data_IF_490429834730
#
_entry.id   IF_490429834730
#
_cell.length_a   1.000
_cell.length_b   1.000
_cell.length_c   1.000
_cell.angle_alpha   90.00
_cell.angle_beta   90.00
_cell.angle_gamma   90.00
#
_symmetry.space_group_name_H-M   'P 1'
#
loop_
_entity.id
_entity.type
_entity.pdbx_description
1 polymer ?
#
# COMPACT_ATOMS: atom_id res chain seq x y z
N UNK A 1 1.28 -12.64 -15.20
CA UNK A 1 -0.05 -12.53 -15.56
C UNK A 1 -0.49 -11.38 -14.82
N UNK A 2 -1.19 -10.55 -15.69
CA UNK A 2 -2.19 -9.35 -15.22
C UNK A 2 -3.47 -9.29 -15.22
N UNK A 3 -4.10 -9.08 -13.70
CA UNK A 3 -5.75 -8.80 -14.40
C UNK A 3 -5.78 -7.16 -13.87
N UNK A 4 -6.48 -6.64 -14.69
CA UNK A 4 -6.70 -5.45 -14.14
C UNK A 4 -8.15 -4.54 -14.92
N UNK A 5 -8.78 -4.42 -13.65
CA UNK A 5 -10.36 -4.36 -13.53
C UNK A 5 -11.28 -5.33 -13.97
N UNK A 6 -10.92 -6.75 -13.68
CA UNK A 6 -11.33 -7.64 -14.16
C UNK A 6 -11.58 -8.59 -13.11
N UNK A 7 -11.39 -8.28 -12.02
CA UNK A 7 -11.66 -9.14 -10.24
C UNK A 7 -13.34 -9.42 -10.39
N UNK A 8 -13.80 -7.83 -10.27
CA UNK A 8 -15.09 -7.44 -9.98
C UNK A 8 -16.17 -8.30 -11.08
N UNK A 9 -15.49 -8.66 -12.24
CA UNK A 9 -16.23 -9.04 -13.26
C UNK A 9 -16.49 -10.77 -12.59
N UNK A 10 -15.03 -11.45 -12.24
CA UNK A 10 -15.52 -12.53 -12.14
C UNK A 10 -15.39 -13.01 -10.91
N UNK A 11 -15.57 -12.16 -10.24
CA UNK A 11 -16.14 -12.02 -8.76
C UNK A 11 -17.55 -12.03 -8.45
N UNK A 12 -18.28 -11.83 -9.29
CA UNK A 12 -19.93 -11.43 -9.38
C UNK A 12 -20.47 -12.65 -8.80
N UNK A 13 -21.37 -12.38 -7.15
CA UNK A 13 -22.04 -13.74 -6.88
C UNK A 13 -21.06 -14.46 -6.42
N UNK A 14 -19.40 -14.10 -5.87
CA UNK A 14 -18.91 -15.17 -5.06
C UNK A 14 -18.45 -14.73 -3.99
N UNK A 15 -17.84 -15.52 -3.50
CA UNK A 15 -17.15 -15.17 -1.79
C UNK A 15 -15.78 -15.21 -2.22
N UNK A 16 -15.06 -14.78 -0.87
CA UNK A 16 -13.91 -14.54 -0.93
C UNK A 16 -12.57 -16.03 -1.06
N UNK A 17 -12.95 -17.06 -0.78
CA UNK A 17 -12.65 -18.36 -0.95
C UNK A 17 -12.95 -19.04 -2.32
N UNK A 18 -14.22 -18.59 -2.74
CA UNK A 18 -13.74 -18.81 -4.50
C UNK A 18 -13.21 -18.28 -5.51
N UNK A 19 -12.85 -16.71 -5.10
CA UNK A 19 -11.78 -16.00 -6.14
C UNK A 19 -10.84 -16.30 -5.89
N UNK A 20 -10.08 -16.42 -4.31
CA UNK A 20 -9.09 -17.22 -4.39
C UNK A 20 -8.68 -18.47 -5.12
N UNK A 21 -9.61 -19.85 -4.97
CA UNK A 21 -9.19 -20.74 -6.30
C UNK A 21 -9.47 -20.46 -7.11
N UNK A 22 -9.88 -19.75 -7.80
CA UNK A 22 -9.63 -18.92 -9.28
C UNK A 22 -8.60 -18.56 -9.27
N UNK A 23 -8.04 -17.33 -8.09
CA UNK A 23 -6.32 -16.78 -8.49
C UNK A 23 -5.60 -17.90 -8.31
N UNK A 24 -5.40 -18.83 -7.78
CA UNK A 24 -4.88 -20.43 -7.45
C UNK A 24 -5.29 -21.01 -8.83
N UNK A 25 -5.89 -21.49 -9.63
CA UNK A 25 -5.78 -21.76 -10.66
C UNK A 25 -5.53 -20.86 -11.94
N UNK A 26 -5.34 -19.47 -12.10
CA UNK A 26 -5.00 -18.64 -12.79
C UNK A 26 -3.35 -18.68 -12.88
N UNK A 27 -2.74 -18.78 -11.45
CA UNK A 27 -1.72 -18.85 -11.40
C UNK A 27 -0.62 -20.15 -11.76
N UNK A 28 -1.33 -21.38 -11.96
CA UNK A 28 -0.66 -22.27 -12.74
C UNK A 28 -0.17 -21.93 -13.78
N UNK A 29 -0.80 -21.21 -14.62
CA UNK A 29 0.00 -20.63 -16.01
C UNK A 29 1.29 -19.97 -15.74
N UNK A 30 1.75 -19.78 -14.40
CA UNK A 30 2.76 -18.49 -13.90
C UNK A 30 4.24 -19.68 -14.50
N UNK A 31 5.10 -19.08 -15.03
CA UNK A 31 6.03 -19.60 -15.56
C UNK A 31 7.05 -19.39 -14.14
N UNK A 32 7.80 -20.52 -13.84
CA UNK A 32 8.71 -20.29 -12.21
C UNK A 32 9.73 -18.79 -12.17
N UNK A 33 8.83 -18.43 -10.54
CA UNK A 33 9.38 -17.29 -10.05
C UNK A 33 8.76 -15.95 -10.93
N UNK A 34 7.37 -16.42 -11.39
CA UNK A 34 6.41 -15.47 -12.13
C UNK A 34 5.46 -15.06 -11.37
N UNK A 35 4.59 -14.04 -11.43
CA UNK A 35 3.86 -12.81 -10.63
C UNK A 35 2.74 -12.96 -11.17
N UNK A 36 1.70 -12.85 -10.20
CA UNK A 36 0.40 -12.69 -10.73
C UNK A 36 -0.03 -11.47 -10.15
N UNK A 37 -0.12 -10.45 -10.42
CA UNK A 37 -0.53 -8.93 -10.50
C UNK A 37 -2.00 -9.14 -10.30
N UNK A 38 -2.64 -8.47 -9.44
CA UNK A 38 -3.96 -7.83 -9.67
C UNK A 38 -4.72 -6.33 -9.41
N UNK A 39 -4.77 -5.89 -10.28
CA UNK A 39 -4.97 -4.34 -9.99
C UNK A 39 -6.48 -3.79 -10.36
N UNK A 40 -7.24 -3.28 -9.12
CA UNK A 40 -8.51 -3.17 -9.43
C UNK A 40 -8.62 -1.51 -8.77
N UNK A 41 -10.00 -0.54 -9.52
CA UNK A 41 -10.02 0.45 -9.02
C UNK A 41 -10.28 0.49 -7.70
N UNK A 42 -9.73 1.64 -7.18
CA UNK A 42 -9.76 2.06 -5.59
C UNK A 42 -11.09 2.64 -4.81
N UNK A 43 -12.06 1.65 -5.34
CA UNK A 43 -13.51 1.74 -4.48
C UNK A 43 -13.36 0.91 -3.10
N UNK A 44 -14.11 1.10 -2.16
CA UNK A 44 -14.14 0.43 -0.84
C UNK A 44 -14.35 -1.06 -0.69
N UNK A 45 -15.57 -1.52 -1.48
CA UNK A 45 -15.66 -2.50 -1.65
C UNK A 45 -15.02 -3.52 -2.46
N UNK A 46 -14.44 -3.32 -3.40
CA UNK A 46 -13.76 -3.60 -4.30
C UNK A 46 -12.26 -4.05 -4.08
N UNK A 47 -11.71 -2.70 -3.34
CA UNK A 47 -10.61 -2.89 -2.40
C UNK A 47 -10.82 -4.37 -1.35
N UNK A 48 -11.64 -4.24 -0.09
CA UNK A 48 -12.02 -4.84 0.42
C UNK A 48 -11.77 -6.45 0.24
N UNK A 49 -12.86 -6.63 -1.30
CA UNK A 49 -13.12 -7.71 -1.77
C UNK A 49 -11.90 -8.42 -2.61
N UNK A 50 -10.58 -7.39 -2.67
CA UNK A 50 -9.31 -7.73 -3.04
C UNK A 50 -8.60 -8.36 -2.23
N UNK A 51 -8.58 -7.92 -1.35
CA UNK A 51 -7.74 -8.32 0.21
C UNK A 51 -8.39 -9.51 0.88
N UNK A 52 -9.48 -9.51 1.01
CA UNK A 52 -10.17 -10.83 1.82
C UNK A 52 -9.33 -11.81 0.85
N UNK A 53 -9.91 -11.41 -0.78
CA UNK A 53 -9.71 -12.47 -1.52
C UNK A 53 -7.93 -13.02 -0.92
N UNK A 54 -6.49 -12.33 -1.24
CA UNK A 54 -5.89 -12.48 -1.02
C UNK A 54 -5.57 -13.40 0.60
N UNK A 55 -6.30 -12.53 1.17
CA UNK A 55 -6.30 -13.54 2.54
C UNK A 55 -6.84 -14.72 2.78
N UNK A 56 -7.74 -15.36 1.89
CA UNK A 56 -8.20 -16.78 1.76
C UNK A 56 -6.81 -17.20 0.32
N UNK A 57 -6.37 -16.90 -0.04
CA UNK A 57 -4.89 -17.23 -0.93
C UNK A 57 -3.82 -17.59 -0.11
N UNK A 58 -3.82 -16.72 0.77
CA UNK A 58 -3.01 -17.39 1.94
C UNK A 58 -3.18 -18.32 2.80
N UNK A 59 -4.22 -18.72 3.14
CA UNK A 59 -4.59 -20.00 3.77
C UNK A 59 -4.71 -21.21 3.29
N UNK A 60 -4.85 -21.35 1.35
CA UNK A 60 -4.81 -22.27 0.85
C UNK A 60 -2.92 -22.63 0.40
N UNK A 61 -2.39 -22.11 0.78
CA UNK A 61 -0.52 -22.01 1.23
C UNK A 61 -0.37 -22.46 -0.16
N UNK A 62 -0.73 -22.14 -1.51
CA UNK A 62 0.31 -22.29 -2.54
C UNK A 62 0.45 -21.06 -3.33
N UNK A 63 0.10 -19.79 -3.02
CA UNK A 63 0.74 -18.92 -3.20
C UNK A 63 1.34 -17.95 -1.89
N UNK A 64 2.39 -16.89 -2.16
CA UNK A 64 2.86 -16.15 -1.16
C UNK A 64 2.42 -14.59 -1.71
N UNK A 65 1.94 -13.60 -0.90
CA UNK A 65 1.49 -12.53 -1.14
C UNK A 65 3.08 -11.51 -1.11
N UNK A 66 3.92 -10.72 -2.04
CA UNK A 66 4.54 -9.79 -2.29
C UNK A 66 4.17 -8.43 -2.13
N UNK A 67 3.42 -7.96 -2.10
CA UNK A 67 2.94 -6.89 -2.00
C UNK A 67 1.20 -6.64 -1.81
N UNK A 68 0.62 -5.61 -1.44
CA UNK A 68 1.55 -3.98 -0.87
C UNK A 68 2.16 -4.36 0.43
N UNK A 69 1.27 -5.20 1.47
CA UNK A 69 2.48 -5.45 2.38
C UNK A 69 3.67 -6.23 2.25
N UNK A 70 4.15 -5.84 3.35
CA UNK A 70 6.07 -6.73 3.93
C UNK A 70 5.65 -7.59 4.49
N UNK A 71 6.25 -8.76 4.45
CA UNK A 71 6.81 -10.34 4.89
C UNK A 71 5.26 -11.16 4.50
N UNK A 72 4.73 -10.86 3.23
CA UNK A 72 3.58 -12.02 2.97
C UNK A 72 2.31 -11.59 4.01
N UNK A 73 2.34 -10.53 4.57
CA UNK A 73 1.32 -10.27 5.63
C UNK A 73 -0.19 -9.86 4.74
N UNK A 74 -1.41 -10.07 5.25
CA UNK A 74 -2.69 -9.66 4.87
C UNK A 74 -2.40 -8.35 5.20
N UNK A 75 -3.68 -7.73 4.81
CA UNK A 75 -4.00 -6.55 4.64
C UNK A 75 -4.60 -6.06 6.24
N UNK A 76 -4.20 -5.14 6.84
CA UNK A 76 -4.62 -4.98 8.57
C UNK A 76 -5.86 -3.99 8.29
N UNK A 77 -6.05 -3.05 7.04
CA UNK A 77 -7.28 -2.75 7.25
C UNK A 77 -8.64 -3.64 6.82
N UNK A 78 -8.70 -4.67 6.41
CA UNK A 78 -9.45 -5.33 5.75
C UNK A 78 -9.75 -5.99 7.30
N UNK A 79 -8.87 -6.31 7.96
CA UNK A 79 -9.01 -7.62 8.90
C UNK A 79 -9.33 -6.73 10.48
N UNK A 80 -8.92 -5.44 10.88
CA UNK A 80 -9.64 -4.39 11.45
C UNK A 80 -10.87 -3.95 11.21
N UNK A 81 -11.68 -3.99 10.31
CA UNK A 81 -12.80 -3.87 9.98
C UNK A 81 -12.73 -1.82 9.74
N UNK A 82 -11.60 -1.72 9.26
CA UNK A 82 -11.29 0.44 9.38
C UNK A 82 -12.56 1.13 8.18
N UNK A 83 -12.36 1.87 8.49
CA UNK A 83 -13.53 3.01 7.58
C UNK A 83 -12.83 3.04 6.33
N UNK A 84 -11.46 2.77 6.50
CA UNK A 84 -10.75 3.47 5.15
C UNK A 84 -10.01 2.16 4.74
N UNK A 85 -9.86 1.93 3.47
CA UNK A 85 -9.49 0.69 2.89
C UNK A 85 -7.98 1.16 2.05
N UNK A 86 -7.64 0.07 1.99
CA UNK A 86 -6.05 0.02 1.32
C UNK A 86 -6.05 0.27 -0.51
N UNK A 87 -5.46 1.03 -0.87
CA UNK A 87 -5.41 1.83 -2.08
C UNK A 87 -4.05 2.53 -2.38
N UNK A 88 -3.76 2.52 -3.85
CA UNK A 88 -2.46 3.54 -3.74
C UNK A 88 -2.84 4.95 -4.58
N UNK A 89 -2.39 5.83 -4.79
CA UNK A 89 -2.61 7.21 -5.13
C UNK A 89 -1.43 7.70 -6.17
N UNK A 90 -1.41 7.67 -7.35
CA UNK A 90 -0.64 8.26 -8.21
C UNK A 90 -0.30 9.32 -8.84
N UNK A 91 0.03 10.52 -8.68
CA UNK A 91 -0.04 11.85 -9.30
C UNK A 91 1.12 11.93 -10.73
N UNK A 92 0.07 11.30 -11.64
CA UNK A 92 0.79 11.37 -12.79
C UNK A 92 -0.35 12.22 -13.93
N UNK A 93 0.30 12.94 -14.91
CA UNK A 93 -0.02 12.97 -15.76
C UNK A 93 -0.40 12.88 -16.90
N UNK A 94 -2.23 11.70 -17.00
CA UNK A 94 -2.72 11.22 -17.92
C UNK A 94 -1.88 11.28 -19.39
N UNK A 95 -2.13 9.95 -20.24
CA UNK A 95 -1.46 10.21 -21.58
C UNK A 95 -2.68 11.08 -22.20
N UNK A 96 -1.46 11.67 -23.12
CA UNK A 96 -2.37 12.76 -24.36
C UNK A 96 -3.59 12.65 -24.78
N UNK A 97 -4.06 10.85 -24.87
CA UNK A 97 -4.97 10.64 -25.44
C UNK A 97 -6.01 10.88 -24.70
N UNK A 98 -5.89 10.63 -22.93
CA UNK A 98 -7.08 10.76 -22.15
C UNK A 98 -7.25 11.94 -21.85
N UNK A 99 -5.97 13.22 -22.05
CA UNK A 99 -6.46 14.19 -21.48
C UNK A 99 -7.06 14.90 -22.62
N UNK A 100 -7.31 14.50 -23.64
CA UNK A 100 -8.00 14.88 -25.19
C UNK A 100 -9.53 14.82 -24.65
N UNK A 101 -9.81 13.19 -24.58
CA UNK A 101 -11.00 12.97 -23.78
C UNK A 101 -11.80 13.76 -22.93
N UNK A 102 -11.06 13.90 -21.98
CA UNK A 102 -11.35 14.81 -20.47
C UNK A 102 -11.56 16.00 -20.82
N UNK A 103 -11.08 16.88 -21.81
CA UNK A 103 -10.66 18.41 -21.63
C UNK A 103 -12.69 18.41 -22.11
N UNK A 104 -13.40 17.90 -22.92
CA UNK A 104 -14.12 18.60 -23.45
C UNK A 104 -15.54 18.35 -22.52
N UNK A 105 -15.21 17.55 -21.52
CA UNK A 105 -15.96 17.18 -20.21
C UNK A 105 -15.69 17.91 -18.98
N UNK A 106 -14.52 18.74 -19.14
CA UNK A 106 -14.08 19.74 -18.11
C UNK A 106 -13.93 18.32 -16.95
N UNK A 107 -13.18 17.11 -17.29
CA UNK A 107 -12.54 16.06 -16.59
C UNK A 107 -10.90 16.17 -15.95
N UNK A 108 -10.45 16.64 -15.20
CA UNK A 108 -8.78 16.85 -14.79
C UNK A 108 -8.79 15.91 -14.04
N UNK A 109 -8.73 14.60 -14.48
CA UNK A 109 -7.95 13.70 -13.47
C UNK A 109 -6.21 13.73 -13.41
N UNK A 110 -5.62 13.88 -12.26
CA UNK A 110 -4.50 14.22 -11.54
C UNK A 110 -3.97 12.59 -10.78
N UNK A 111 -4.90 12.31 -10.31
CA UNK A 111 -4.64 10.76 -9.45
C UNK A 111 -5.31 9.78 -9.71
N UNK A 112 -4.33 8.74 -10.07
CA UNK A 112 -4.16 7.69 -10.45
C UNK A 112 -4.66 6.61 -8.95
N UNK A 113 -6.03 6.31 -8.78
CA UNK A 113 -6.10 5.54 -7.68
C UNK A 113 -6.62 3.58 -7.73
N UNK A 114 -5.73 2.95 -7.31
CA UNK A 114 -6.35 1.07 -7.60
C UNK A 114 -5.90 0.26 -6.51
N UNK A 115 -6.62 -0.24 -6.20
CA UNK A 115 -6.36 -1.02 -5.30
C UNK A 115 -4.95 -2.64 -5.82
N UNK A 116 -4.20 -2.92 -5.33
CA UNK A 116 -3.45 -4.39 -5.64
C UNK A 116 -3.02 -4.79 -5.09
N UNK A 117 -2.94 -6.05 -5.74
CA UNK A 117 -2.15 -7.27 -4.67
C UNK A 117 -0.99 -8.03 -5.78
N UNK A 118 0.12 -8.89 -5.04
CA UNK A 118 1.17 -8.99 -5.75
C UNK A 118 1.37 -10.51 -5.18
N UNK A 119 0.84 -11.64 -5.81
CA UNK A 119 1.01 -13.05 -5.69
C UNK A 119 1.97 -13.56 -6.31
N UNK A 120 2.98 -14.69 -5.72
CA UNK A 120 3.63 -15.41 -6.51
C UNK A 120 4.13 -17.14 -5.65
N UNK A 121 3.82 -18.09 -6.17
CA UNK A 121 4.78 -19.39 -5.83
C UNK A 121 5.82 -19.17 -4.85
N UNK A 122 6.83 -18.03 -5.18
CA UNK A 122 8.11 -17.83 -4.63
C UNK A 122 7.73 -17.05 -3.25
N UNK A 123 8.24 -17.78 -1.74
CA UNK A 123 7.85 -16.53 -0.87
C UNK A 123 8.89 -15.41 -0.92
N UNK A 124 8.34 -14.55 -0.08
CA UNK A 124 8.77 -12.81 -0.62
C UNK A 124 10.33 -12.82 0.18
N UNK A 125 10.58 -12.00 0.04
CA UNK A 125 12.16 -10.88 0.67
C UNK A 125 11.69 -11.19 2.23
N UNK A 126 12.12 -11.24 3.28
CA UNK A 126 11.79 -11.30 4.52
C UNK A 126 12.30 -9.99 5.20
N UNK A 127 11.96 -8.63 5.58
CA UNK A 127 12.34 -7.22 6.09
C UNK A 127 12.28 -7.80 7.72
N UNK A 128 12.89 -6.51 8.52
CA UNK A 128 12.59 -6.86 9.47
C UNK A 128 11.11 -6.35 10.71
N UNK A 129 10.77 -7.39 11.59
CA UNK A 129 9.40 -6.40 11.95
C UNK A 129 9.42 -5.68 13.03
N UNK A 130 8.82 -4.89 12.97
CA UNK A 130 8.53 -3.40 13.90
C UNK A 130 8.20 -2.19 12.77
N UNK A 131 8.83 -1.23 13.39
CA UNK A 131 8.07 -0.06 12.83
C UNK A 131 9.46 0.62 12.14
N UNK A 132 10.67 0.33 12.16
CA UNK A 132 12.15 0.70 11.19
C UNK A 132 11.86 0.64 9.92
N UNK A 133 10.97 -0.45 9.47
CA UNK A 133 11.03 -0.83 8.09
C UNK A 133 9.19 -0.49 7.83
N UNK A 134 8.79 0.70 7.34
CA UNK A 134 7.40 1.11 7.27
C UNK A 134 7.50 1.18 5.72
N UNK A 135 5.82 0.62 4.82
CA UNK A 135 5.24 1.25 3.90
C UNK A 135 4.41 3.12 4.20
N UNK A 136 4.54 3.47 3.71
CA UNK A 136 3.92 5.38 3.88
C UNK A 136 2.15 4.82 3.19
N UNK A 137 1.51 4.82 3.92
CA UNK A 137 -0.45 4.93 3.48
C UNK A 137 -1.08 5.54 3.47
N UNK A 138 -0.46 6.80 3.88
CA UNK A 138 -1.34 7.73 4.09
C UNK A 138 -0.34 9.37 3.46
N UNK A 139 -0.88 9.92 2.60
CA UNK A 139 -0.20 11.38 2.49
C UNK A 139 0.63 12.31 4.22
N UNK A 140 1.46 12.77 3.93
CA UNK A 140 1.95 13.50 5.15
C UNK A 140 0.99 14.88 5.49
N UNK A 141 0.29 15.01 6.75
CA UNK A 141 -0.60 15.54 7.23
C UNK A 141 0.29 16.91 7.98
N UNK A 142 0.08 18.27 7.64
CA UNK A 142 0.59 19.30 8.53
C UNK A 142 -0.09 19.49 9.71
N UNK A 143 -0.06 19.20 11.03
CA UNK A 143 -0.53 19.88 12.12
C UNK A 143 -0.34 20.65 13.00
N UNK A 144 -0.77 21.32 14.02
CA UNK A 144 -0.17 22.61 14.61
C UNK A 144 1.12 21.60 15.22
N UNK A 145 2.52 22.08 14.70
CA UNK A 145 3.70 21.99 15.51
C UNK A 145 4.18 20.82 14.79
N UNK A 146 3.54 19.70 14.22
CA UNK A 146 3.74 18.76 13.81
C UNK A 146 3.53 18.36 12.31
N UNK A 147 4.05 17.87 11.63
CA UNK A 147 3.90 16.48 10.55
C UNK A 147 4.27 14.96 10.78
N UNK A 148 3.12 14.38 10.61
CA UNK A 148 2.36 13.07 11.19
C UNK A 148 1.72 12.35 9.61
N UNK A 149 2.36 11.15 9.66
CA UNK A 149 1.82 10.26 8.62
C UNK A 149 1.34 8.46 8.65
N UNK A 150 0.74 7.87 8.42
CA UNK A 150 0.37 6.42 8.81
C UNK A 150 1.30 5.67 7.77
N UNK A 151 1.68 5.17 8.50
CA UNK A 151 2.77 3.82 8.02
C UNK A 151 2.45 2.39 8.17
N UNK A 152 2.93 0.98 7.35
CA UNK A 152 2.45 0.14 7.97
C UNK A 152 3.79 -0.27 8.37
N UNK A 153 3.99 -1.14 9.32
CA UNK A 153 5.62 -1.88 9.41
C UNK A 153 5.75 -3.08 9.11
N UNK A 154 6.80 -3.34 9.35
CA UNK A 154 7.51 -4.63 8.52
C UNK A 154 6.33 -6.14 9.55
N UNK A 155 5.77 -5.62 10.69
CA UNK A 155 4.74 -6.63 11.48
C UNK A 155 3.30 -6.47 11.36
N UNK A 156 2.99 -5.93 9.99
CA UNK A 156 1.78 -5.60 9.19
C UNK A 156 1.03 -4.71 10.42
N UNK A 157 1.39 -3.68 10.92
CA UNK A 157 0.83 -3.12 11.76
C UNK A 157 0.57 -2.05 11.24
N UNK A 158 -0.42 -1.19 11.45
CA UNK A 158 -1.31 0.26 11.02
C UNK A 158 -0.27 1.21 12.57
N UNK A 159 0.18 2.26 12.36
CA UNK A 159 1.18 3.00 13.25
C UNK A 159 1.11 4.49 12.59
N UNK A 160 0.67 5.79 13.35
CA UNK A 160 1.08 6.81 13.08
C UNK A 160 2.25 7.15 13.33
N UNK A 161 2.90 7.48 13.10
CA UNK A 161 4.59 8.23 12.53
C UNK A 161 4.57 10.02 13.17
N UNK A 162 4.85 10.28 13.52
CA UNK A 162 5.07 12.02 13.96
C UNK A 162 6.39 12.59 14.19
N UNK A 163 6.80 13.59 13.42
CA UNK A 163 8.30 14.51 13.57
C UNK A 163 7.85 15.72 14.14
N UNK A 164 8.31 16.50 14.78
CA UNK A 164 7.99 18.28 15.29
C UNK A 164 8.74 18.90 14.60
N UNK A 165 7.89 20.16 14.26
CA UNK A 165 8.53 21.04 12.64
C UNK A 165 9.78 21.76 13.75
N UNK A 166 9.13 22.61 14.73
CA UNK A 166 10.17 22.58 15.71
C UNK A 166 11.89 22.13 14.90
N UNK A 167 12.08 21.20 15.29
CA UNK A 167 13.20 20.52 15.27
C UNK A 167 13.80 20.29 13.71
N UNK A 168 13.12 20.72 12.81
CA UNK A 168 13.16 20.75 11.46
C UNK A 168 13.95 21.92 10.96
N UNK A 169 15.08 21.80 9.73
CA UNK A 169 15.43 22.83 9.60
C UNK A 169 14.90 22.69 8.08
N UNK A 170 14.71 23.64 6.93
CA UNK A 170 14.09 24.42 5.62
C UNK A 170 13.70 22.77 4.58
N UNK A 171 15.08 22.74 4.47
CA UNK A 171 15.59 21.41 3.94
C UNK A 171 15.08 20.18 3.92
N UNK A 172 14.78 20.29 5.57
CA UNK A 172 13.86 18.58 6.02
C UNK A 172 12.54 18.64 6.18
N UNK A 173 11.93 19.84 5.88
CA UNK A 173 10.60 20.22 5.63
C UNK A 173 10.35 20.07 4.31
N UNK A 174 10.64 19.87 3.57
CA UNK A 174 10.70 20.16 2.27
C UNK A 174 11.08 18.48 1.70
N UNK A 175 11.95 17.72 2.64
CA UNK A 175 12.16 16.39 2.35
C UNK A 175 10.81 15.80 2.73
N UNK A 176 10.17 15.99 4.23
CA UNK A 176 9.05 15.32 4.60
C UNK A 176 7.66 15.42 4.00
N UNK A 177 7.84 16.72 3.67
CA UNK A 177 6.20 17.07 2.38
C UNK A 177 6.52 16.67 1.18
N UNK A 178 7.91 16.01 0.35
CA UNK A 178 7.81 15.11 -0.33
C UNK A 178 7.29 13.84 -0.44
N UNK A 179 7.55 13.14 0.72
CA UNK A 179 7.09 11.69 0.85
C UNK A 179 5.90 11.93 0.49
N UNK A 180 5.63 10.50 -0.65
CA UNK A 180 4.41 10.03 -0.59
C UNK A 180 3.98 8.85 -0.47
N UNK A 181 2.35 8.23 -0.34
CA UNK A 181 1.61 7.47 -0.30
C UNK A 181 2.89 5.89 -1.46
N UNK A 182 2.63 4.79 -0.63
CA UNK A 182 4.11 4.18 -1.35
C UNK A 182 5.50 4.32 -1.39
N UNK A 183 5.34 5.30 -0.63
CA UNK A 183 7.02 5.24 -0.39
C UNK A 183 7.52 4.40 0.98
N UNK A 184 8.69 3.14 0.58
CA UNK A 184 9.33 2.82 1.59
C UNK A 184 10.64 3.27 2.39
N UNK A 185 9.81 3.68 3.73
CA UNK A 185 11.11 3.94 4.39
C UNK A 185 11.75 3.16 5.64
N UNK A 186 12.91 3.82 5.70
CA UNK A 186 13.61 3.26 7.16
C UNK A 186 13.66 4.28 7.95
N UNK A 187 13.38 3.86 9.38
CA UNK A 187 13.79 4.90 10.69
C UNK A 187 15.02 4.01 11.29
N UNK A 188 15.82 5.05 11.12
CA UNK A 188 17.32 4.76 12.41
C UNK A 188 17.05 4.94 13.89
N UNK A 189 16.11 5.56 13.88
CA UNK A 189 16.30 6.39 14.91
C UNK A 189 14.83 6.39 15.86
N UNK A 190 13.73 5.88 16.57
CA UNK A 190 12.35 6.56 16.70
C UNK A 190 12.12 5.94 18.37
N UNK A 191 11.03 6.49 18.76
CA UNK A 191 10.58 6.04 20.27
C UNK A 191 8.98 6.09 19.72
N UNK A 192 8.55 4.56 20.56
CA UNK A 192 7.39 4.32 20.46
C UNK A 192 6.49 4.91 21.88
N UNK A 193 5.69 5.16 21.47
CA UNK A 193 4.67 5.93 22.82
C UNK A 193 3.05 4.92 22.66
N UNK A 194 2.23 5.57 23.32
CA UNK A 194 0.66 5.23 23.68
C UNK A 194 0.48 3.33 22.90
N UNK A 195 1.87 2.82 23.69
CA UNK A 195 1.46 0.85 23.44
C UNK A 195 1.63 0.72 22.00
N UNK A 196 2.79 1.25 21.25
CA UNK A 196 3.34 0.84 20.16
C UNK A 196 2.39 1.61 19.16
N UNK A 197 1.43 2.10 19.49
CA UNK A 197 0.41 3.03 17.87
C UNK A 197 0.74 4.20 17.64
N UNK A 198 1.87 4.98 17.78
CA UNK A 198 2.14 5.58 17.93
C UNK A 198 3.95 6.20 17.74
N UNK A 199 4.79 6.59 16.68
CA UNK A 199 5.97 6.73 17.01
C UNK A 199 6.31 8.25 16.70
N UNK A 200 7.51 8.29 17.85
CA UNK A 200 7.63 9.58 17.24
C UNK A 200 9.24 9.44 16.59
N UNK A 201 9.54 10.33 15.65
CA UNK A 201 10.78 10.61 15.52
C UNK A 201 11.81 11.82 15.51
N UNK A 202 12.79 11.21 16.03
CA UNK A 202 12.89 12.89 17.02
C UNK A 202 13.80 13.65 15.87
N UNK A 203 14.49 13.36 15.03
CA UNK A 203 15.04 14.02 13.48
C UNK A 203 14.77 14.01 12.22
N UNK A 204 15.03 14.23 11.56
CA UNK A 204 14.83 13.84 9.95
C UNK A 204 15.36 13.16 9.56
N UNK A 205 16.69 13.46 9.89
CA UNK A 205 18.03 12.78 8.95
C UNK A 205 17.94 11.32 9.99
N UNK A 206 16.93 10.85 10.84
CA UNK A 206 16.67 9.38 11.02
C UNK A 206 15.87 8.77 9.96
N UNK A 207 15.36 9.69 8.97
CA UNK A 207 14.82 8.64 7.82
C UNK A 207 15.39 8.76 6.87
N UNK A 208 15.51 7.25 5.90
CA UNK A 208 15.63 6.93 4.91
C UNK A 208 14.61 6.51 4.07
N UNK A 209 14.49 7.07 2.70
CA UNK A 209 13.83 6.66 1.41
C UNK A 209 14.54 5.32 0.96
N UNK A 210 14.10 4.17 1.00
CA UNK A 210 14.34 2.77 0.68
C UNK A 210 14.32 2.71 -0.74
N UNK A 211 12.54 3.13 -0.78
CA UNK A 211 12.51 3.28 -2.40
C UNK A 211 11.16 3.88 -2.76
N UNK A 212 10.90 4.29 -3.47
CA UNK A 212 9.61 5.45 -4.17
C UNK A 212 9.51 4.87 -5.04
N UNK A 213 7.85 4.89 -5.33
CA UNK A 213 7.35 4.17 -6.29
C UNK A 213 7.21 5.67 -7.41
N UNK A 214 8.13 5.12 -8.85
CA UNK A 214 8.19 6.37 -10.18
C UNK A 214 6.87 6.43 -10.85
#
# INVERSE_FOLDING_TARGET
VLLSSSLNEIAEGRDSSQIAKDLVGISESLKPGGFLIVVEPALKDTCDRLHLASSSVLEIGSLHLHGPYFNGAPCPFVLSGARYHSHEVRRRKPPEIVQRLNQPIGLSVKDHKFGFILLSPKKPISFERGPSILRLVSPVMKKKGVYSFVGIGGDAQERCYEIQIRDLRATHREFIVGMERGDVLLLRAWEAYEEGRRIRIPRADAIEILWKPE
#
